data_IF_451698687161
#
_entry.id   IF_451698687161
#
_cell.length_a   1.000
_cell.length_b   1.000
_cell.length_c   1.000
_cell.angle_alpha   90.00
_cell.angle_beta   90.00
_cell.angle_gamma   90.00
#
_symmetry.space_group_name_H-M   'P 1'
#
loop_
_entity.id
_entity.type
_entity.pdbx_description
1 polymer ?
#
# COMPACT_ATOMS: atom_id res chain seq x y z
N UNK A 1 -25.89 -10.52 -7.00
CA UNK A 1 -25.72 -9.09 -6.53
C UNK A 1 -24.95 -9.28 -5.05
N UNK A 2 -23.54 -9.47 -6.09
CA UNK A 2 -22.47 -9.02 -4.81
C UNK A 2 -22.13 -7.66 -4.42
N UNK A 3 -22.12 -7.54 -3.13
CA UNK A 3 -21.96 -6.45 -2.31
C UNK A 3 -20.39 -5.78 -2.43
N UNK A 4 -20.57 -4.87 -3.34
CA UNK A 4 -19.70 -3.60 -3.38
C UNK A 4 -18.76 -4.04 -1.86
N UNK A 5 -17.84 -4.23 -2.17
CA UNK A 5 -17.07 -3.48 -0.91
C UNK A 5 -17.29 -2.83 0.31
N UNK A 6 -17.21 -2.57 1.23
CA UNK A 6 -17.11 -1.46 2.05
C UNK A 6 -16.33 -0.46 1.86
N UNK A 7 -15.16 -0.22 1.20
CA UNK A 7 -14.48 0.76 0.65
C UNK A 7 -14.16 1.76 0.90
N UNK A 8 -15.77 2.55 1.12
CA UNK A 8 -15.59 4.27 0.99
C UNK A 8 -16.10 4.56 1.91
N UNK A 9 -17.03 3.50 3.13
CA UNK A 9 -17.49 3.44 4.16
C UNK A 9 -16.83 3.01 5.40
N UNK A 10 -15.40 2.40 5.65
CA UNK A 10 -14.55 1.82 6.47
C UNK A 10 -14.21 2.81 7.56
N UNK A 11 -14.20 2.89 8.64
CA UNK A 11 -14.24 3.58 10.07
C UNK A 11 -12.61 3.64 9.89
N UNK A 12 -11.87 2.74 9.91
CA UNK A 12 -10.27 2.90 9.81
C UNK A 12 -10.16 4.24 8.43
N UNK A 13 -10.54 3.85 7.21
CA UNK A 13 -10.59 4.86 6.22
C UNK A 13 -10.64 6.45 6.68
N UNK A 14 -11.69 6.53 7.35
CA UNK A 14 -12.38 7.93 8.03
C UNK A 14 -10.96 8.54 9.25
N UNK A 15 -9.97 7.31 9.53
CA UNK A 15 -9.66 7.79 10.89
C UNK A 15 -8.08 9.13 10.33
N UNK A 16 -7.66 9.33 11.34
CA UNK A 16 -6.55 10.83 10.85
C UNK A 16 -5.38 10.24 9.91
N UNK A 17 -4.89 10.51 9.13
CA UNK A 17 -3.66 10.26 8.37
C UNK A 17 -2.54 9.92 9.02
N UNK A 18 -2.23 10.63 9.55
CA UNK A 18 -0.76 10.27 10.86
C UNK A 18 -1.02 8.66 11.26
N UNK A 19 -2.28 8.16 11.87
CA UNK A 19 -2.66 7.12 12.82
C UNK A 19 -2.72 6.06 11.37
N UNK A 20 -3.10 6.13 10.17
CA UNK A 20 -3.49 4.86 9.05
C UNK A 20 -2.04 5.05 8.67
N UNK A 21 -1.06 6.24 8.51
CA UNK A 21 0.51 5.63 7.76
C UNK A 21 0.79 5.10 8.51
N UNK A 22 1.04 5.07 10.04
CA UNK A 22 1.97 4.65 11.18
C UNK A 22 1.55 3.40 11.04
N UNK A 23 0.87 3.21 11.60
CA UNK A 23 0.07 2.05 11.35
C UNK A 23 0.48 0.89 10.26
N UNK A 24 0.27 1.40 8.84
CA UNK A 24 1.11 0.44 7.62
C UNK A 24 2.85 0.39 7.38
N UNK A 25 3.23 1.40 8.17
CA UNK A 25 4.75 1.54 8.24
C UNK A 25 4.93 0.77 8.87
N UNK A 26 4.44 0.59 10.28
CA UNK A 26 4.43 -0.11 11.08
C UNK A 26 4.48 -1.76 10.77
N UNK A 27 3.00 -2.11 10.29
CA UNK A 27 3.22 -3.65 9.67
C UNK A 27 3.91 -3.75 8.86
N UNK A 28 4.24 -3.37 7.75
CA UNK A 28 4.94 -3.53 6.26
C UNK A 28 6.45 -3.72 6.99
N UNK A 29 7.02 -2.67 7.72
CA UNK A 29 8.29 -2.84 8.37
C UNK A 29 8.46 -4.24 9.06
N UNK A 30 7.52 -4.70 9.68
CA UNK A 30 7.69 -6.10 10.65
C UNK A 30 7.80 -6.95 9.33
N UNK A 31 7.04 -7.07 8.71
CA UNK A 31 6.64 -7.97 7.48
C UNK A 31 8.13 -8.36 6.57
N UNK A 32 8.71 -7.01 6.44
CA UNK A 32 10.12 -7.25 5.43
C UNK A 32 11.61 -7.55 6.49
N UNK A 33 11.00 -7.68 7.60
CA UNK A 33 12.24 -8.18 8.27
C UNK A 33 11.56 -9.63 9.20
N UNK A 34 10.57 -10.45 8.91
CA UNK A 34 9.88 -12.06 9.25
C UNK A 34 10.53 -12.53 8.47
N UNK A 35 10.60 -14.15 9.14
CA UNK A 35 11.47 -14.98 8.37
C UNK A 35 10.72 -16.18 9.21
N UNK A 36 9.82 -15.80 9.90
CA UNK A 36 8.49 -16.78 10.63
C UNK A 36 7.47 -17.78 9.81
N UNK A 37 7.43 -18.57 9.30
CA UNK A 37 6.68 -18.75 8.06
C UNK A 37 5.10 -18.58 9.32
N UNK A 38 4.77 -18.59 10.74
CA UNK A 38 3.77 -18.59 11.39
C UNK A 38 3.32 -17.20 10.93
N UNK A 39 4.38 -16.41 11.15
CA UNK A 39 3.60 -14.41 11.19
C UNK A 39 3.82 -14.48 9.51
N UNK A 40 4.19 -14.82 8.72
CA UNK A 40 3.71 -14.65 7.59
C UNK A 40 2.53 -15.42 7.32
N UNK A 41 2.54 -16.61 7.01
CA UNK A 41 0.65 -17.29 7.14
C UNK A 41 0.17 -16.55 7.78
N UNK A 42 -0.32 -16.12 9.09
CA UNK A 42 -1.04 -15.56 9.35
C UNK A 42 -1.31 -13.91 8.57
N UNK A 43 -0.44 -13.36 8.80
CA UNK A 43 -0.08 -11.58 7.86
C UNK A 43 -1.14 -12.45 6.45
N UNK A 44 -1.14 -13.18 5.79
CA UNK A 44 -1.70 -13.52 4.53
C UNK A 44 -3.27 -13.09 4.71
N UNK A 45 -3.53 -14.14 6.05
CA UNK A 45 -4.57 -14.86 5.80
C UNK A 45 -5.40 -13.61 6.31
N UNK A 46 -5.19 -12.58 7.37
CA UNK A 46 -5.33 -11.84 7.91
C UNK A 46 -5.93 -10.73 6.93
N UNK A 47 -4.58 -10.53 6.35
CA UNK A 47 -4.39 -9.47 5.64
C UNK A 47 -5.63 -9.54 3.66
N UNK A 48 -5.84 -10.76 3.59
CA UNK A 48 -6.58 -11.30 2.20
C UNK A 48 -8.59 -11.09 3.19
N UNK A 49 -8.55 -11.30 4.18
CA UNK A 49 -9.74 -11.31 4.51
C UNK A 49 -10.13 -9.60 5.21
N UNK A 50 -9.06 -8.77 5.12
CA UNK A 50 -9.12 -7.10 5.48
C UNK A 50 -9.47 -6.69 3.80
N UNK A 51 -8.48 -6.71 2.70
CA UNK A 51 -8.58 -6.52 1.18
C UNK A 51 -10.16 -7.08 0.53
N UNK A 52 -10.11 -8.64 1.00
CA UNK A 52 -11.91 -9.06 0.69
C UNK A 52 -13.08 -8.43 1.44
N UNK A 53 -13.17 -7.61 2.49
CA UNK A 53 -13.51 -6.54 3.35
C UNK A 53 -13.94 -5.20 2.42
N UNK A 54 -12.42 -4.83 2.66
CA UNK A 54 -12.38 -3.53 0.96
C UNK A 54 -12.72 -3.40 -0.24
N UNK A 55 -12.53 -4.28 -0.66
CA UNK A 55 -12.53 -4.66 -2.38
C UNK A 55 -13.73 -5.73 -3.23
N UNK A 56 -14.38 -6.23 -1.96
CA UNK A 56 -15.07 -6.85 -2.40
C UNK A 56 -14.48 -8.62 -2.75
N UNK A 57 -15.10 -9.82 -3.15
CA UNK A 57 -14.90 -11.18 -3.14
C UNK A 57 -13.89 -11.37 -4.68
N UNK A 58 -13.73 -9.83 -5.22
CA UNK A 58 -13.31 -9.85 -6.76
C UNK A 58 -11.16 -9.60 -6.09
N UNK A 59 -11.39 -9.33 -5.22
CA UNK A 59 -10.18 -9.35 -5.09
C UNK A 59 -9.35 -10.70 -4.10
N UNK A 60 -9.77 -11.33 -3.86
CA UNK A 60 -9.44 -12.71 -3.18
C UNK A 60 -8.67 -13.62 -4.72
N UNK A 61 -9.02 -13.38 -6.07
CA UNK A 61 -8.70 -14.17 -6.79
C UNK A 61 -7.44 -13.71 -7.48
N UNK A 62 -7.12 -12.12 -7.22
CA UNK A 62 -6.40 -10.84 -7.78
C UNK A 62 -4.80 -11.60 -6.84
N UNK A 63 -5.58 -11.62 -5.72
CA UNK A 63 -4.54 -12.02 -4.48
C UNK A 63 -3.75 -13.58 -4.35
N UNK A 64 -4.48 -14.43 -4.63
CA UNK A 64 -4.04 -15.69 -5.17
C UNK A 64 -3.48 -15.95 -6.06
N UNK A 65 -3.63 -14.92 -7.65
CA UNK A 65 -3.11 -15.16 -8.62
C UNK A 65 -1.56 -14.25 -8.10
N UNK A 66 -1.66 -13.50 -7.19
CA UNK A 66 0.02 -12.74 -6.96
C UNK A 66 0.68 -14.10 -6.11
N UNK A 67 -0.19 -14.53 -4.64
CA UNK A 67 0.83 -15.57 -3.94
C UNK A 67 1.04 -16.60 -5.09
N UNK A 68 0.35 -17.52 -5.87
CA UNK A 68 0.77 -18.43 -6.79
C UNK A 68 2.06 -17.87 -7.36
N UNK A 69 1.86 -16.74 -7.95
CA UNK A 69 2.74 -15.66 -9.08
C UNK A 69 4.09 -15.96 -7.98
N UNK A 70 4.29 -15.11 -7.02
CA UNK A 70 5.43 -15.12 -6.35
C UNK A 70 6.06 -16.61 -5.89
N UNK A 71 4.92 -17.12 -5.28
CA UNK A 71 5.99 -18.81 -4.93
C UNK A 71 6.67 -19.24 -5.98
N UNK A 72 5.77 -18.86 -7.35
CA UNK A 72 6.56 -20.07 -8.39
C UNK A 72 8.13 -19.12 -8.84
N UNK A 73 7.79 -17.74 -8.81
CA UNK A 73 9.37 -16.98 -9.08
C UNK A 73 9.91 -17.12 -7.97
N UNK A 74 10.02 -16.71 -6.86
CA UNK A 74 10.57 -16.88 -5.84
C UNK A 74 11.36 -18.40 -5.92
N UNK A 75 10.78 -19.28 -5.58
CA UNK A 75 11.01 -20.43 -5.56
C UNK A 75 12.01 -20.79 -6.99
N UNK A 76 11.53 -20.41 -7.43
CA UNK A 76 12.51 -21.18 -8.84
C UNK A 76 13.64 -20.19 -9.17
N UNK A 77 14.08 -18.93 -8.67
CA UNK A 77 14.94 -18.15 -8.52
C UNK A 77 15.87 -18.52 -7.22
N UNK A 78 15.44 -19.68 -6.32
CA UNK A 78 15.96 -19.42 -5.24
C UNK A 78 16.63 -20.90 -5.13
N UNK A 79 15.98 -21.99 -5.88
CA UNK A 79 16.39 -22.82 -6.03
C UNK A 79 17.83 -23.21 -7.54
N UNK A 80 17.55 -22.43 -8.37
CA UNK A 80 18.49 -21.74 -9.33
C UNK A 80 20.25 -21.35 -8.85
N UNK A 81 19.30 -20.13 -8.13
CA UNK A 81 20.38 -19.41 -7.66
C UNK A 81 21.69 -19.37 -6.38
N UNK A 82 20.41 -20.12 -5.56
CA UNK A 82 21.04 -20.46 -4.04
C UNK A 82 21.16 -22.06 -3.84
N UNK A 83 22.60 -22.15 -4.01
CA UNK A 83 23.37 -23.55 -3.73
C UNK A 83 23.87 -23.75 -2.35
N UNK A 84 23.43 -23.03 -1.14
CA UNK A 84 23.41 -23.35 -0.04
C UNK A 84 22.60 -24.14 1.08
N UNK A 85 23.07 -25.58 0.89
CA UNK A 85 22.18 -26.34 1.83
C UNK A 85 22.70 -27.25 1.99
N UNK A 86 22.29 -28.49 2.91
CA UNK A 86 22.79 -29.92 3.27
C UNK A 86 22.30 -30.86 2.40
N UNK A 87 20.86 -30.70 2.28
CA UNK A 87 19.70 -31.74 1.82
C UNK A 87 19.61 -31.48 0.19
N UNK A 88 20.15 -32.44 -0.67
CA UNK A 88 20.37 -32.14 -1.92
C UNK A 88 19.43 -33.22 -2.76
N UNK A 89 18.15 -32.29 -3.64
CA UNK A 89 17.05 -32.96 -4.55
C UNK A 89 17.52 -33.34 -5.08
N UNK A 90 17.89 -32.83 -6.37
CA UNK A 90 18.72 -32.74 -7.84
C UNK A 90 19.79 -31.89 -7.91
N UNK A 91 20.33 -32.44 -8.80
CA UNK A 91 21.76 -32.11 -9.71
C UNK A 91 20.72 -31.18 -11.24
N UNK A 92 20.15 -30.13 -11.55
CA UNK A 92 20.75 -29.61 -12.70
C UNK A 92 22.05 -28.57 -13.15
N UNK A 93 22.39 -29.27 -14.41
CA UNK A 93 23.76 -29.88 -14.54
C UNK A 93 25.04 -29.19 -14.06
N UNK A 94 25.77 -28.36 -13.21
CA UNK A 94 26.68 -28.31 -12.41
C UNK A 94 26.04 -27.61 -11.00
N UNK A 95 24.54 -27.67 -10.94
CA UNK A 95 23.88 -26.83 -10.05
C UNK A 95 23.47 -27.90 -8.91
N UNK A 96 23.71 -27.46 -7.55
CA UNK A 96 23.14 -28.44 -6.72
C UNK A 96 21.80 -27.75 -6.04
N UNK A 97 20.55 -28.53 -6.67
CA UNK A 97 19.30 -27.85 -6.04
C UNK A 97 19.01 -28.42 -4.86
N UNK A 98 18.73 -27.61 -3.39
CA UNK A 98 18.73 -27.75 -2.33
C UNK A 98 17.17 -27.66 -1.54
N UNK A 99 16.77 -28.72 -0.52
CA UNK A 99 15.38 -28.79 -0.40
C UNK A 99 15.39 -26.91 0.58
N UNK A 100 16.83 -26.48 1.15
CA UNK A 100 16.71 -25.23 2.12
C UNK A 100 16.66 -24.10 1.31
N UNK A 101 17.26 -24.26 0.24
CA UNK A 101 17.16 -23.29 -0.81
C UNK A 101 15.20 -23.32 -1.29
N UNK A 102 14.46 -24.45 -1.94
CA UNK A 102 13.47 -23.79 -1.76
C UNK A 102 12.22 -23.75 -0.66
N UNK A 103 12.47 -24.26 0.60
CA UNK A 103 11.98 -23.81 1.71
C UNK A 103 11.97 -22.30 1.70
N UNK A 104 13.32 -21.46 1.78
CA UNK A 104 13.50 -20.38 1.94
C UNK A 104 12.85 -19.69 0.38
N UNK A 105 12.91 -19.94 -0.55
CA UNK A 105 12.03 -19.47 -1.31
C UNK A 105 10.65 -19.39 -1.22
N UNK A 106 10.60 -20.07 -0.64
CA UNK A 106 8.62 -20.44 -0.26
C UNK A 106 8.98 -19.16 0.49
N UNK A 107 9.26 -19.13 2.03
CA UNK A 107 9.44 -18.00 3.07
C UNK A 107 9.54 -16.65 2.62
N UNK A 108 10.07 -16.83 0.99
CA UNK A 108 10.47 -15.51 0.60
C UNK A 108 9.01 -14.82 -0.26
N UNK A 109 8.66 -15.85 -0.99
CA UNK A 109 7.50 -15.76 -1.64
C UNK A 109 6.02 -15.36 -0.83
N UNK A 110 6.10 -15.94 0.50
CA UNK A 110 4.94 -15.54 1.80
C UNK A 110 5.13 -14.33 2.02
N UNK A 111 6.44 -13.93 2.39
CA UNK A 111 6.90 -12.29 2.62
C UNK A 111 6.42 -11.48 1.80
N UNK A 112 7.16 -11.60 0.43
CA UNK A 112 6.90 -10.75 -0.90
C UNK A 112 4.94 -10.40 -1.10
N UNK A 113 4.53 -11.78 -1.27
CA UNK A 113 3.12 -12.21 -1.14
C UNK A 113 2.57 -11.08 -0.23
N UNK A 114 2.54 -11.24 1.24
CA UNK A 114 2.17 -10.58 2.56
C UNK A 114 2.04 -9.11 2.15
N UNK A 115 3.54 -8.39 1.66
CA UNK A 115 3.89 -7.11 1.69
C UNK A 115 2.65 -6.50 0.46
N UNK A 116 2.79 -6.99 -0.31
CA UNK A 116 1.59 -6.92 -1.59
C UNK A 116 0.03 -6.50 -1.64
N UNK A 117 -0.18 -7.49 -0.24
CA UNK A 117 -1.38 -7.95 -0.10
C UNK A 117 -1.80 -6.84 0.71
N UNK A 118 -0.79 -6.61 1.81
CA UNK A 118 -0.98 -5.16 2.91
C UNK A 118 -0.61 -3.78 1.92
N UNK A 119 -0.20 -3.73 0.90
CA UNK A 119 0.13 -2.42 0.00
C UNK A 119 -0.70 -1.97 -0.85
N UNK A 120 -1.63 -3.29 -1.25
CA UNK A 120 -3.08 -3.41 -1.88
C UNK A 120 -4.29 -2.52 -1.02
N UNK A 121 -4.22 -3.45 0.69
CA UNK A 121 -5.14 -2.19 1.23
C UNK A 121 -4.73 -0.86 1.48
N UNK A 122 -3.34 -0.43 1.83
CA UNK A 122 -2.33 0.71 1.74
C UNK A 122 -3.42 1.72 0.85
N UNK A 123 -2.92 1.33 -0.35
CA UNK A 123 -3.98 2.19 -1.64
C UNK A 123 -5.10 2.36 -1.57
N UNK A 124 -5.92 1.34 -0.91
CA UNK A 124 -7.55 1.99 -0.99
C UNK A 124 -7.43 3.13 0.80
N UNK A 125 -6.96 2.74 1.74
CA UNK A 125 -7.19 3.29 2.67
C UNK A 125 -6.21 4.49 2.52
N UNK A 126 -4.92 4.81 2.24
CA UNK A 126 -4.62 6.03 1.80
C UNK A 126 -4.79 6.56 0.92
N UNK A 127 -5.60 7.67 0.77
CA UNK A 127 -6.15 8.55 -0.28
C UNK A 127 -5.37 9.34 -0.08
N UNK A 128 -5.12 9.85 -2.09
CA UNK A 128 -4.57 11.44 -2.40
C UNK A 128 -4.32 12.17 -1.20
N UNK A 129 -5.39 13.03 -0.81
CA UNK A 129 -5.99 13.76 0.22
C UNK A 129 -4.87 13.55 1.54
N UNK A 130 -5.14 12.15 2.36
CA UNK A 130 -4.43 12.00 3.35
C UNK A 130 -3.03 12.28 3.27
N UNK A 131 -2.20 12.01 2.08
CA UNK A 131 -1.04 11.66 1.67
C UNK A 131 -0.39 13.02 1.71
N UNK A 132 -1.46 14.36 1.02
CA UNK A 132 -1.04 15.65 0.73
C UNK A 132 -1.29 16.20 1.97
N UNK A 133 -2.13 15.76 3.02
CA UNK A 133 -1.66 16.27 4.25
C UNK A 133 -0.61 15.65 5.04
N UNK A 134 -0.19 14.92 5.02
CA UNK A 134 1.17 14.29 5.80
C UNK A 134 2.30 15.00 5.43
N UNK A 135 2.02 15.13 3.86
CA UNK A 135 3.12 16.19 3.17
C UNK A 135 3.22 17.48 3.82
N UNK A 136 2.14 18.01 3.40
CA UNK A 136 1.62 19.54 4.21
C UNK A 136 2.26 19.51 5.46
N UNK A 137 2.29 18.64 6.38
CA UNK A 137 2.73 19.10 7.35
C UNK A 137 4.34 19.43 7.74
N UNK A 138 5.03 18.54 7.02
CA UNK A 138 6.58 18.72 6.98
C UNK A 138 6.80 19.69 6.21
N UNK A 139 6.18 19.88 4.85
CA UNK A 139 6.65 20.78 3.98
C UNK A 139 5.73 21.44 2.85
N UNK A 140 5.02 22.50 3.73
CA UNK A 140 3.67 23.09 3.06
C UNK A 140 3.94 23.70 1.99
N UNK A 141 4.63 23.91 1.67
CA UNK A 141 5.34 24.33 0.22
C UNK A 141 4.93 22.64 -0.36
N UNK A 142 5.60 21.59 -0.04
CA UNK A 142 5.47 20.14 -1.00
C UNK A 142 3.44 20.39 -0.92
N UNK A 143 2.76 20.32 -0.06
CA UNK A 143 1.40 19.76 0.24
C UNK A 143 0.44 21.23 -0.77
N UNK A 144 1.09 22.37 -0.47
CA UNK A 144 0.77 22.95 -1.81
C UNK A 144 0.83 22.64 -3.34
N UNK A 145 1.70 22.14 -3.07
CA UNK A 145 2.07 21.54 -4.98
C UNK A 145 1.62 20.57 -5.07
N UNK A 146 1.41 19.32 -4.19
CA UNK A 146 0.65 18.01 -4.36
C UNK A 146 -0.52 18.80 -4.73
N UNK A 147 -1.08 19.43 -3.74
CA UNK A 147 -2.52 19.36 -3.98
C UNK A 147 -3.13 19.76 -5.38
N UNK A 148 -2.19 21.11 -5.77
CA UNK A 148 -2.33 21.42 -7.27
C UNK A 148 -1.73 20.11 -8.08
N UNK A 149 -1.18 19.68 -7.99
CA UNK A 149 -0.84 18.55 -9.29
C UNK A 149 -2.29 17.49 -9.60
N UNK A 150 -2.51 17.01 -8.01
CA UNK A 150 -3.76 16.38 -7.68
C UNK A 150 -5.05 17.24 -8.56
N UNK A 151 -4.78 18.70 -8.33
CA UNK A 151 -5.96 19.41 -9.22
C UNK A 151 -6.07 19.33 -10.54
N UNK A 152 -4.84 19.85 -10.85
CA UNK A 152 -4.60 19.81 -12.47
C UNK A 152 -4.00 18.14 -13.61
N UNK A 153 -3.82 17.40 -12.91
CA UNK A 153 -3.98 16.31 -13.38
C UNK A 153 -5.07 15.59 -14.42
N UNK A 154 -6.43 15.36 -13.72
CA UNK A 154 -7.76 15.42 -14.17
C UNK A 154 -8.01 16.47 -15.48
N UNK A 155 -7.63 17.42 -14.80
CA UNK A 155 -7.81 18.70 -15.80
C UNK A 155 -7.05 18.53 -17.07
N UNK A 156 -5.72 18.22 -17.04
CA UNK A 156 -5.11 18.41 -18.51
C UNK A 156 -5.43 16.54 -19.29
N UNK A 157 -5.94 15.75 -18.51
CA UNK A 157 -6.44 14.71 -18.74
C UNK A 157 -7.85 15.13 -19.99
N UNK A 158 -8.88 15.60 -19.51
CA UNK A 158 -10.24 16.57 -19.92
C UNK A 158 -9.68 17.08 -20.94
N UNK A 159 -8.40 18.13 -21.25
CA UNK A 159 -8.27 19.68 -21.56
C UNK A 159 -7.59 18.50 -23.37
N UNK A 160 -6.63 17.76 -22.71
CA UNK A 160 -5.86 16.76 -23.97
C UNK A 160 -7.10 16.15 -24.82
N UNK A 161 -8.15 15.34 -23.83
CA UNK A 161 -9.34 14.43 -25.15
C UNK A 161 -9.93 15.88 -25.59
N UNK A 162 -10.75 17.43 -25.46
CA UNK A 162 -10.66 18.00 -26.12
C UNK A 162 -10.18 18.88 -27.49
N UNK A 163 -8.69 18.49 -27.17
CA UNK A 163 -7.65 18.89 -27.75
C UNK A 163 -7.65 18.05 -29.01
N UNK A 164 -7.76 16.99 -28.54
CA UNK A 164 -7.62 15.44 -29.76
C UNK A 164 -8.98 15.10 -30.55
N UNK A 165 -10.18 16.00 -29.84
CA UNK A 165 -11.52 15.93 -30.87
C UNK A 165 -11.24 16.91 -31.51
N UNK A 166 -10.77 18.03 -30.88
CA UNK A 166 -10.70 19.41 -32.12
C UNK A 166 -9.63 19.04 -33.46
N UNK A 167 -8.66 18.33 -33.26
CA UNK A 167 -7.63 18.11 -33.99
C UNK A 167 -7.89 16.92 -34.96
N UNK A 168 -8.95 15.92 -34.48
CA UNK A 168 -9.48 14.93 -35.33
C UNK A 168 -10.39 15.45 -36.33
N UNK A 169 -11.13 16.43 -36.04
CA UNK A 169 -12.33 17.49 -36.70
C UNK A 169 -11.61 18.10 -37.72
N UNK A 170 -10.14 18.69 -37.70
CA UNK A 170 -9.61 19.21 -38.43
C UNK A 170 -9.24 18.37 -39.88
N UNK A 171 -8.66 17.14 -38.97
CA UNK A 171 -7.51 16.49 -40.12
C UNK A 171 -7.84 15.10 -39.93
N UNK A 172 -9.33 14.81 -40.79
CA UNK A 172 -9.88 14.04 -41.60
C UNK A 172 -9.53 13.15 -42.06
N UNK A 173 -7.70 12.67 -42.59
CA UNK A 173 -7.30 12.12 -43.43
C UNK A 173 -6.08 11.47 -43.13
N UNK A 174 -5.63 11.41 -42.25
CA UNK A 174 -3.67 11.08 -42.58
C UNK A 174 -3.55 10.44 -41.37
N UNK A 175 -4.15 9.43 -40.86
CA UNK A 175 -4.41 8.72 -39.89
C UNK A 175 -3.80 7.46 -39.50
N UNK A 176 -3.59 6.88 -41.43
CA UNK A 176 -3.09 5.54 -41.52
C UNK A 176 -1.92 5.18 -41.36
N UNK A 177 -0.95 6.37 -41.20
CA UNK A 177 0.70 5.39 -40.88
C UNK A 177 0.98 5.92 -39.17
N UNK A 178 1.84 4.74 -39.17
CA UNK A 178 2.55 5.07 -37.63
C UNK A 178 2.85 6.22 -37.28
N UNK A 179 3.79 6.95 -38.16
CA UNK A 179 4.66 8.12 -38.58
C UNK A 179 3.90 9.44 -37.97
N UNK A 180 2.44 9.08 -38.88
CA UNK A 180 1.17 10.06 -38.58
C UNK A 180 0.76 10.63 -37.25
N UNK A 181 0.31 9.01 -36.97
CA UNK A 181 0.12 8.79 -35.77
C UNK A 181 0.74 9.65 -34.29
N UNK A 182 2.28 9.78 -34.44
CA UNK A 182 3.76 9.94 -33.33
C UNK A 182 3.66 11.75 -33.83
N UNK A 183 3.18 12.36 -35.26
CA UNK A 183 3.29 13.60 -35.45
C UNK A 183 2.06 14.12 -35.01
N UNK A 184 1.02 13.23 -35.12
CA UNK A 184 -0.25 13.80 -34.53
C UNK A 184 -0.55 14.07 -32.99
N UNK A 185 0.55 13.15 -31.94
CA UNK A 185 0.52 13.20 -30.67
C UNK A 185 1.29 14.39 -30.07
N UNK A 186 2.51 14.08 -30.93
CA UNK A 186 3.28 15.77 -31.08
C UNK A 186 2.81 17.04 -31.09
N UNK A 187 1.91 17.16 -31.68
CA UNK A 187 0.89 18.41 -32.49
C UNK A 187 -0.20 18.49 -30.90
N UNK A 188 -0.63 17.19 -30.44
CA UNK A 188 -1.82 17.31 -29.27
C UNK A 188 -0.79 18.14 -27.88
N UNK A 189 -0.26 17.65 -27.85
CA UNK A 189 1.33 17.38 -26.69
C UNK A 189 1.46 18.90 -26.29
N UNK A 190 2.23 19.48 -27.99
CA UNK A 190 2.51 21.18 -27.77
C UNK A 190 1.54 22.08 -27.83
N UNK A 191 0.40 21.62 -27.79
CA UNK A 191 -0.41 22.51 -27.75
C UNK A 191 -1.16 22.54 -26.13
N UNK A 192 -1.15 21.53 -25.32
CA UNK A 192 -1.71 21.05 -24.32
C UNK A 192 -0.43 21.76 -22.85
N UNK A 193 0.82 21.67 -23.73
CA UNK A 193 1.90 22.35 -22.85
C UNK A 193 1.50 23.67 -23.41
N UNK A 194 1.65 24.30 -23.94
CA UNK A 194 1.18 25.66 -24.16
C UNK A 194 0.45 26.32 -23.63
N UNK A 195 -1.27 25.96 -23.65
CA UNK A 195 -2.02 26.02 -22.44
C UNK A 195 -1.90 25.96 -21.16
N UNK A 196 -1.33 24.89 -20.50
CA UNK A 196 -0.72 24.51 -19.49
C UNK A 196 0.10 25.48 -18.39
N UNK A 197 0.58 26.37 -19.60
CA UNK A 197 1.63 27.51 -19.44
C UNK A 197 1.10 28.64 -18.92
N UNK A 198 0.19 28.83 -20.05
CA UNK A 198 -1.32 30.30 -19.96
C UNK A 198 -2.03 29.70 -18.47
N UNK A 199 -2.68 28.60 -18.58
CA UNK A 199 -3.52 28.47 -17.16
C UNK A 199 -2.44 28.22 -15.64
N UNK A 200 -1.13 28.21 -15.88
CA UNK A 200 -0.08 28.12 -14.68
C UNK A 200 0.12 29.69 -14.15
N UNK A 201 0.46 30.98 -15.35
CA UNK A 201 0.54 31.63 -15.02
C UNK A 201 -0.64 32.38 -14.25
N UNK A 202 -1.74 32.46 -15.09
CA UNK A 202 -3.40 32.72 -14.25
C UNK A 202 -3.30 32.17 -13.08
N UNK A 203 -3.04 30.92 -12.86
CA UNK A 203 -2.83 30.76 -11.45
C UNK A 203 -2.27 30.81 -10.50
N UNK A 204 -0.99 31.53 -10.66
CA UNK A 204 -0.09 32.09 -10.13
C UNK A 204 -0.20 33.60 -9.93
N UNK A 205 -1.06 34.12 -10.95
CA UNK A 205 -1.24 35.90 -10.16
C UNK A 205 -2.53 35.89 -9.33
N UNK A 206 -3.53 35.09 -9.60
CA UNK A 206 -4.36 34.74 -8.88
C UNK A 206 -4.25 34.24 -7.44
N UNK A 207 -3.45 33.55 -7.69
CA UNK A 207 -2.52 33.45 -5.97
C UNK A 207 -2.08 34.51 -5.19
N UNK A 208 -1.46 34.90 -6.03
CA UNK A 208 -0.67 36.27 -5.59
C UNK A 208 -1.65 37.38 -4.88
N UNK A 209 -2.73 37.88 -6.31
CA UNK A 209 -3.52 38.69 -5.64
C UNK A 209 -4.73 38.43 -4.50
N UNK A 210 -4.84 37.01 -3.93
CA UNK A 210 -5.06 36.02 -2.61
C UNK A 210 -4.57 36.54 -1.39
N UNK A 211 -3.25 36.99 -1.91
CA UNK A 211 -2.33 36.85 -1.00
C UNK A 211 -1.71 35.66 -0.39
N UNK A 212 -1.02 34.96 -1.59
CA UNK A 212 -0.17 34.18 -1.08
C UNK A 212 1.35 34.72 -1.48
N UNK A 213 2.01 34.18 -0.08
CA UNK A 213 3.61 34.16 0.44
C UNK A 213 3.49 35.50 1.51
N UNK A 214 2.18 36.24 1.95
CA UNK A 214 1.99 36.96 3.38
C UNK A 214 2.03 36.19 4.23
N UNK A 215 2.92 36.76 5.34
CA UNK A 215 2.84 36.21 6.95
C UNK A 215 1.80 36.02 7.40
N UNK A 216 1.41 34.78 7.77
CA UNK A 216 0.41 34.70 9.01
C UNK A 216 -0.45 34.00 8.63
N UNK A 217 -0.25 33.61 7.61
CA UNK A 217 -1.52 32.63 6.79
C UNK A 217 -1.36 31.27 7.84
N UNK A 218 -2.66 30.79 7.75
CA UNK A 218 -2.88 29.14 8.62
C UNK A 218 -3.58 28.85 7.15
N UNK A 219 -3.51 27.68 7.26
CA UNK A 219 -3.91 26.37 6.70
C UNK A 219 -4.62 25.81 6.76
N UNK A 220 -6.07 25.30 6.05
CA UNK A 220 -6.90 24.70 6.46
C UNK A 220 -6.57 23.38 6.62
N UNK A 221 -7.14 22.67 8.00
CA UNK A 221 -7.07 21.35 8.27
C UNK A 221 -8.10 20.77 8.39
N UNK A 222 -8.93 19.66 7.19
CA UNK A 222 -9.63 18.92 7.18
C UNK A 222 -9.87 17.48 8.41
N UNK A 223 -9.05 17.14 8.84
CA UNK A 223 -8.74 16.03 9.81
C UNK A 223 -8.06 16.64 11.07
N UNK A 224 -9.44 16.23 11.84
CA UNK A 224 -9.47 16.54 13.41
C UNK A 224 -9.32 15.32 14.13
N UNK A 225 -8.02 15.57 15.17
CA UNK A 225 -7.28 14.27 15.50
C UNK A 225 -8.94 13.71 16.99
N UNK A 226 -9.45 12.27 16.75
CA UNK A 226 -10.26 12.40 17.68
C UNK A 226 -9.21 11.36 18.55
N UNK A 227 -10.19 11.59 20.00
CA UNK A 227 -9.67 10.34 20.80
C UNK A 227 -9.48 9.04 20.61
N UNK A 228 -10.27 8.28 19.52
CA UNK A 228 -10.60 7.23 19.20
C UNK A 228 -8.69 6.90 18.20
N UNK A 229 -8.74 7.92 17.67
CA UNK A 229 -7.59 8.00 16.62
C UNK A 229 -6.18 7.78 17.40
N UNK A 230 -6.16 8.39 18.53
CA UNK A 230 -4.98 8.47 19.64
C UNK A 230 -5.03 7.37 19.80
N UNK A 231 -5.78 6.51 20.71
CA UNK A 231 -6.43 5.02 21.13
C UNK A 231 -5.51 4.13 19.91
N UNK A 232 -6.58 4.20 18.79
CA UNK A 232 -5.50 3.64 17.49
C UNK A 232 -4.31 3.69 17.24
N UNK A 233 -3.66 5.02 17.37
CA UNK A 233 -2.44 5.25 17.01
C UNK A 233 -1.59 4.44 18.13
N UNK A 234 -1.78 4.96 19.69
CA UNK A 234 -0.85 4.15 20.94
C UNK A 234 -1.11 3.07 20.79
N UNK A 235 -2.35 2.12 20.48
CA UNK A 235 -2.33 0.61 20.29
C UNK A 235 -1.07 -0.04 19.29
N UNK A 236 -1.25 0.87 17.99
CA UNK A 236 -0.28 0.69 17.00
C UNK A 236 1.21 0.23 17.42
N UNK A 237 1.23 1.70 17.88
CA UNK A 237 2.76 1.55 18.41
C UNK A 237 3.06 0.97 19.66
N UNK A 238 2.43 0.17 20.50
CA UNK A 238 2.58 -0.42 21.50
C UNK A 238 2.82 -2.22 21.26
N UNK A 239 1.61 -2.28 20.36
CA UNK A 239 1.51 -3.73 19.79
C UNK A 239 2.48 -4.19 18.84
N UNK A 240 2.90 -3.13 18.00
CA UNK A 240 4.39 -2.95 17.02
C UNK A 240 5.80 -3.00 17.91
N UNK A 241 5.94 -2.34 19.07
CA UNK A 241 6.99 -2.07 19.58
C UNK A 241 7.00 -3.75 20.37
N UNK A 242 6.09 -4.42 21.41
CA UNK A 242 6.11 -5.38 21.77
C UNK A 242 6.64 -6.68 20.56
N UNK A 243 6.38 -6.43 19.48
CA UNK A 243 6.79 -7.36 18.47
C UNK A 243 7.74 -7.20 17.88
N UNK A 244 8.55 -5.98 17.21
CA UNK A 244 9.75 -5.79 17.55
C UNK A 244 10.74 -6.12 17.87
N UNK A 245 10.48 -6.02 19.41
CA UNK A 245 11.24 -5.97 20.75
C UNK A 245 11.48 -7.85 20.80
N UNK A 246 10.18 -8.63 20.77
CA UNK A 246 10.36 -9.96 20.73
C UNK A 246 11.46 -10.74 19.08
N UNK A 247 11.11 -9.66 18.28
CA UNK A 247 11.66 -10.34 17.10
C UNK A 247 13.57 -9.56 17.14
N UNK A 248 13.73 -8.34 17.98
CA UNK A 248 15.08 -8.15 18.05
C UNK A 248 15.56 -8.93 19.00
N UNK A 249 15.29 -9.43 19.88
CA UNK A 249 15.45 -10.38 20.86
C UNK A 249 16.27 -11.65 20.62
N UNK A 250 15.84 -12.25 18.94
CA UNK A 250 16.02 -13.12 18.37
C UNK A 250 15.09 -14.12 18.48
N UNK A 251 13.91 -13.79 19.18
CA UNK A 251 12.94 -14.74 19.39
C UNK A 251 11.95 -15.50 18.46
N UNK A 252 11.56 -16.20 17.84
CA UNK A 252 10.63 -16.74 16.78
C UNK A 252 11.91 -16.16 15.25
N UNK A 253 12.83 -16.22 15.38
CA UNK A 253 14.08 -16.92 14.54
C UNK A 253 14.22 -17.74 13.62
N UNK A 254 14.12 -18.25 12.63
CA UNK A 254 14.24 -19.20 11.72
C UNK A 254 15.69 -18.83 10.90
N UNK A 255 16.90 -19.55 11.06
CA UNK A 255 17.93 -20.15 10.10
C UNK A 255 17.48 -21.19 8.94
N UNK A 256 17.18 -20.64 7.73
CA UNK A 256 17.14 -21.93 6.98
C UNK A 256 18.63 -22.18 6.37
N UNK A 257 19.71 -21.88 6.34
CA UNK A 257 21.41 -22.65 5.91
C UNK A 257 22.02 -22.41 7.39
N UNK A 258 22.69 -23.22 7.37
CA UNK A 258 22.99 -24.32 6.02
C UNK A 258 21.87 -25.51 6.83
N UNK A 259 21.26 -26.03 7.61
CA UNK A 259 20.08 -26.75 7.89
C UNK A 259 19.17 -25.93 8.32
N UNK A 260 17.69 -26.32 8.57
CA UNK A 260 16.83 -25.54 9.10
C UNK A 260 16.70 -25.47 10.35
N UNK A 261 17.14 -24.49 11.47
CA UNK A 261 17.20 -24.41 13.06
C UNK A 261 16.87 -23.71 13.49
N UNK A 262 15.22 -23.76 14.45
CA UNK A 262 14.44 -23.23 14.97
C UNK A 262 15.07 -22.77 16.21
N UNK A 263 15.12 -21.76 16.20
CA UNK A 263 15.69 -21.22 17.86
C UNK A 263 14.80 -21.04 18.66
N UNK A 264 15.23 -21.95 19.46
CA UNK A 264 14.67 -21.98 21.00
C UNK A 264 15.34 -20.85 21.49
N UNK A 265 14.24 -19.76 21.81
CA UNK A 265 14.67 -18.71 22.42
C UNK A 265 13.94 -18.38 23.61
N UNK A 266 14.51 -18.07 24.84
CA UNK A 266 14.29 -18.00 26.28
C UNK A 266 14.14 -16.38 26.16
N UNK A 267 13.14 -15.95 26.98
CA UNK A 267 11.65 -16.25 27.86
C UNK A 267 10.26 -17.24 26.89
N UNK A 268 9.99 -17.75 26.88
CA UNK A 268 9.11 -18.62 25.93
C UNK A 268 7.55 -17.43 25.98
N UNK A 269 7.93 -16.87 27.33
CA UNK A 269 6.09 -15.82 27.41
C UNK A 269 6.42 -14.83 26.37
N UNK A 270 7.74 -14.01 26.25
CA UNK A 270 7.98 -13.59 25.51
C UNK A 270 7.96 -13.56 23.80
N UNK A 271 8.27 -15.18 23.12
CA UNK A 271 7.28 -15.82 22.08
C UNK A 271 5.88 -15.52 22.39
N UNK A 272 5.01 -16.03 22.87
CA UNK A 272 4.00 -15.67 23.20
C UNK A 272 3.37 -14.27 22.84
N UNK A 273 3.86 -13.35 23.89
CA UNK A 273 3.33 -12.08 23.58
C UNK A 273 3.86 -11.19 22.23
N UNK A 274 4.87 -11.87 21.59
CA UNK A 274 5.36 -11.31 20.84
C UNK A 274 4.16 -11.70 19.37
N UNK A 275 3.72 -13.12 19.15
CA UNK A 275 2.68 -13.51 18.44
C UNK A 275 1.74 -12.91 18.66
N UNK A 276 1.10 -13.10 20.10
CA UNK A 276 -0.44 -12.63 20.61
C UNK A 276 -0.77 -11.02 19.93
N UNK A 277 0.43 -10.10 20.25
CA UNK A 277 0.84 -8.57 19.71
C UNK A 277 0.99 -8.09 18.40
N UNK A 278 1.27 -8.90 17.47
CA UNK A 278 1.51 -9.29 16.23
C UNK A 278 -0.08 -9.25 15.37
N UNK A 279 -0.70 -10.69 16.17
CA UNK A 279 -1.92 -10.92 15.63
C UNK A 279 -2.99 -9.94 16.16
N UNK A 280 -2.84 -9.32 17.14
CA UNK A 280 -4.11 -7.68 17.23
C UNK A 280 -3.47 -6.91 16.96
N UNK A 281 -2.51 -6.39 16.18
CA UNK A 281 -1.66 -5.57 14.97
C UNK A 281 -3.03 -5.71 13.99
N UNK A 282 -2.34 -6.89 13.00
CA UNK A 282 -3.09 -6.70 12.12
C UNK A 282 -4.33 -7.20 12.15
N UNK A 283 -5.31 -7.39 13.33
CA UNK A 283 -6.52 -8.11 12.96
C UNK A 283 -7.39 -6.08 13.56
N UNK A 284 -6.94 -5.30 14.06
CA UNK A 284 -6.86 -4.01 14.72
C UNK A 284 -7.77 -3.03 13.49
N UNK A 285 -7.33 -3.23 11.82
CA UNK A 285 -8.45 -2.05 10.83
C UNK A 285 -9.54 -3.22 10.77
N UNK A 286 -9.34 -4.40 10.97
CA UNK A 286 -10.82 -5.34 10.70
C UNK A 286 -11.57 -5.52 11.63
N UNK A 287 -11.32 -5.70 13.08
CA UNK A 287 -12.18 -4.85 13.92
C UNK A 287 -12.65 -3.45 14.19
N UNK A 288 -12.02 -2.64 13.59
CA UNK A 288 -11.85 -1.06 13.73
C UNK A 288 -13.58 -1.16 12.96
N UNK A 289 -13.68 -1.56 11.81
CA UNK A 289 -14.53 -1.77 10.27
C UNK A 289 -15.64 -2.48 11.10
N UNK A 290 -15.25 -3.57 11.25
CA UNK A 290 -16.49 -4.33 11.25
C UNK A 290 -17.60 -4.15 13.09
N UNK A 291 -16.77 -3.56 13.99
CA UNK A 291 -17.29 -2.63 14.74
C UNK A 291 -18.12 -1.25 14.38
N UNK A 292 -17.41 -0.66 13.22
CA UNK A 292 -18.22 0.49 12.91
C UNK A 292 -19.32 0.21 12.40
N UNK A 293 -19.18 -0.73 11.24
CA UNK A 293 -20.51 -1.49 10.58
C UNK A 293 -21.79 -2.20 11.52
N UNK A 294 -21.69 -2.68 12.80
CA UNK A 294 -22.25 -3.18 13.55
C UNK A 294 -22.82 -2.39 14.33
N UNK A 295 -22.45 -0.61 15.31
CA UNK A 295 -23.04 0.31 15.51
C UNK A 295 -23.60 0.49 14.55
N UNK A 296 -23.63 0.94 13.30
CA UNK A 296 -24.42 1.76 12.42
C UNK A 296 -25.30 0.60 12.00
N UNK A 297 -25.64 -0.70 11.83
CA UNK A 297 -26.71 -1.26 11.63
C UNK A 297 -27.58 -1.51 12.83
N UNK A 298 -27.03 -1.10 14.23
CA UNK A 298 -27.54 -1.10 15.29
C UNK A 298 -28.58 0.29 15.46
N UNK A 299 -28.27 1.57 14.63
CA UNK A 299 -28.60 2.30 14.73
C UNK A 299 -29.44 3.25 14.05
N UNK A 300 -29.81 2.44 12.83
CA UNK A 300 -30.59 2.37 11.94
C UNK A 300 -31.94 1.25 12.16
N UNK A 301 -31.92 0.02 13.02
CA UNK A 301 -33.11 -0.74 13.66
C UNK A 301 -33.80 0.56 14.82
N UNK A 302 -33.27 1.20 15.13
CA UNK A 302 -33.74 1.83 16.27
C UNK A 302 -34.45 3.10 15.55
N UNK A 303 -34.50 3.44 14.13
CA UNK A 303 -35.27 4.25 13.41
C UNK A 303 -36.47 3.95 12.65
#
# INVERSE_FOLDING_TARGET
MFREGIGETGRFILMHPVVTASYYTIVIGILMFSNSPLFLISTIIIGMSYDMLLKGSKSLRNNLFIILFMSFLTVLINALFTHNGSTVLFYLGNNRVTLEAACYGLVMALMLSGVMIWFSSFNVVMTSEKLIYIFGRFAPVLGLTLSMIFRFVPLLRTRFELIREGQRALYAGDEKSFIGKIRQLGKEVSILVSWSLESSIESADSMAARGYGLKGRTSYNLFKLRSADLLALFASIVLGGITTVSYVVGVNKLYYYPVIKVVESEPKWLEFAGYVSFIALLVMPLAIDLFGELKWKRSRSTI
#
